data_IF_568258291759
#
_entry.id   IF_568258291759
#
_cell.length_a   1.000
_cell.length_b   1.000
_cell.length_c   1.000
_cell.angle_alpha   90.00
_cell.angle_beta   90.00
_cell.angle_gamma   90.00
#
_symmetry.space_group_name_H-M   'P 1'
#
loop_
_entity.id
_entity.type
_entity.pdbx_description
1 polymer ?
#
# COMPACT_ATOMS: atom_id res chain seq x y z
N UNK A 1 -5.12 44.88 87.06
CA UNK A 1 -5.48 44.54 88.26
C UNK A 1 -6.00 42.76 87.30
N UNK A 2 -4.88 41.69 87.78
CA UNK A 2 -5.55 40.19 88.16
C UNK A 2 -6.26 39.94 87.40
N UNK A 3 -5.70 38.56 86.56
CA UNK A 3 -5.05 37.33 87.33
C UNK A 3 -5.51 36.35 86.62
N UNK A 4 -4.71 35.48 86.34
CA UNK A 4 -4.85 34.02 86.58
C UNK A 4 -5.97 32.57 85.90
N UNK A 5 -5.66 31.85 85.13
CA UNK A 5 -5.53 30.80 85.09
C UNK A 5 -6.47 29.99 84.78
N UNK A 6 -6.85 29.12 83.71
CA UNK A 6 -6.32 27.74 83.62
C UNK A 6 -6.75 27.40 82.45
N UNK A 7 -6.18 26.21 82.43
CA UNK A 7 -5.34 25.40 81.27
C UNK A 7 -6.30 24.25 81.76
N UNK A 8 -6.87 24.17 80.10
CA UNK A 8 -7.38 22.40 79.87
C UNK A 8 -7.00 22.04 78.55
N UNK A 9 -5.89 21.16 78.49
CA UNK A 9 -5.35 20.27 77.99
C UNK A 9 -6.36 19.47 77.49
N UNK A 10 -6.64 20.03 75.96
CA UNK A 10 -7.40 18.70 75.29
C UNK A 10 -6.45 18.16 74.05
N UNK A 11 -6.12 17.12 74.15
CA UNK A 11 -5.50 16.34 73.29
C UNK A 11 -6.20 15.47 72.15
N UNK A 12 -6.22 16.37 71.16
CA UNK A 12 -7.09 15.96 70.08
C UNK A 12 -5.93 14.54 69.06
N UNK A 13 -6.28 13.46 69.54
CA UNK A 13 -5.72 12.59 68.48
C UNK A 13 -6.38 12.51 67.31
N UNK A 14 -5.20 12.94 66.03
CA UNK A 14 -5.04 12.79 65.19
C UNK A 14 -4.84 11.53 64.12
N UNK A 15 -6.03 10.65 63.80
CA UNK A 15 -6.06 9.06 63.53
C UNK A 15 -5.59 9.62 62.47
N UNK A 16 -4.80 9.69 62.03
CA UNK A 16 -3.91 9.33 60.18
C UNK A 16 -4.48 8.05 59.74
N UNK A 17 -5.60 7.97 58.85
CA UNK A 17 -6.11 6.77 58.14
C UNK A 17 -5.14 6.89 57.36
N UNK A 18 -3.95 5.47 57.22
CA UNK A 18 -3.33 5.99 55.39
C UNK A 18 -3.99 4.52 54.90
N UNK A 19 -4.56 5.17 53.89
CA UNK A 19 -4.88 4.35 53.04
C UNK A 19 -4.01 3.55 51.92
N UNK A 20 -3.51 2.95 52.15
CA UNK A 20 -3.23 1.55 50.66
C UNK A 20 -4.02 1.51 50.16
N UNK A 21 -3.36 3.02 48.82
CA UNK A 21 -4.06 2.19 47.89
C UNK A 21 -3.42 0.97 47.17
N UNK A 22 -4.16 -0.33 47.16
CA UNK A 22 -3.71 -1.38 46.61
C UNK A 22 -3.62 -1.05 45.04
N UNK A 23 -2.55 -0.61 44.28
CA UNK A 23 -2.06 -0.71 42.80
C UNK A 23 -2.14 -2.27 42.21
N UNK A 24 -3.36 -2.73 42.37
CA UNK A 24 -3.59 -4.19 41.29
C UNK A 24 -2.64 -3.95 40.01
N UNK A 25 -1.51 -4.58 39.85
CA UNK A 25 -1.18 -4.18 38.05
C UNK A 25 -2.25 -4.83 37.00
N UNK A 26 -2.60 -4.16 36.29
CA UNK A 26 -3.20 -4.41 35.12
C UNK A 26 -2.89 -5.27 34.21
N UNK A 27 -2.85 -6.65 34.53
CA UNK A 27 -2.22 -7.44 33.32
C UNK A 27 -2.86 -6.80 32.18
N UNK A 28 -2.34 -6.21 31.16
CA UNK A 28 -2.23 -5.85 30.01
C UNK A 28 -2.64 -6.82 28.96
N UNK A 29 -3.97 -7.88 28.83
CA UNK A 29 -3.93 -8.85 27.97
C UNK A 29 -2.96 -8.22 26.69
N UNK A 30 -2.46 -9.70 26.05
CA UNK A 30 -1.62 -9.64 25.03
C UNK A 30 -2.97 -9.21 23.74
N UNK A 31 -2.25 -8.24 23.28
CA UNK A 31 -3.16 -7.53 21.87
C UNK A 31 -2.95 -8.94 20.90
N UNK A 32 -3.95 -9.54 20.64
CA UNK A 32 -4.44 -10.49 19.50
C UNK A 32 -3.89 -9.74 18.76
N UNK A 33 -3.23 -10.14 17.72
CA UNK A 33 -2.45 -10.16 16.68
C UNK A 33 -3.93 -10.34 15.80
N UNK A 34 -4.46 -9.31 14.60
CA UNK A 34 -5.61 -9.45 14.10
C UNK A 34 -5.15 -10.63 13.04
N UNK A 35 -6.13 -11.29 12.46
CA UNK A 35 -6.07 -12.91 11.75
C UNK A 35 -5.84 -12.22 10.32
N UNK A 36 -5.01 -13.05 9.78
CA UNK A 36 -4.49 -12.87 8.97
C UNK A 36 -5.51 -12.50 7.34
N UNK A 37 -5.71 -11.62 6.56
CA UNK A 37 -6.79 -11.88 5.77
C UNK A 37 -6.38 -12.58 4.49
N UNK A 38 -7.59 -12.87 4.15
CA UNK A 38 -7.67 -14.28 2.85
C UNK A 38 -6.71 -13.32 1.86
N UNK A 39 -6.89 -11.96 1.46
CA UNK A 39 -6.28 -11.34 0.48
C UNK A 39 -5.94 -10.25 0.72
N UNK A 40 -4.77 -9.80 0.74
CA UNK A 40 -3.43 -8.49 0.47
C UNK A 40 -4.04 -7.88 -0.88
N UNK A 41 -3.96 -6.54 -0.80
CA UNK A 41 -3.74 -5.65 -1.95
C UNK A 41 -3.14 -4.58 -1.20
N UNK A 42 -2.04 -4.81 -1.99
CA UNK A 42 -0.96 -3.74 -2.06
C UNK A 42 -0.97 -2.21 -3.27
N UNK A 43 -1.25 -1.35 -3.36
CA UNK A 43 -1.52 -0.24 -3.86
C UNK A 43 -1.27 0.92 -4.10
N UNK A 44 -0.08 1.47 -5.06
CA UNK A 44 0.94 2.73 -4.95
C UNK A 44 -0.18 3.42 -6.31
N UNK A 45 -0.80 4.49 -5.67
CA UNK A 45 -1.45 5.52 -6.08
C UNK A 45 -0.79 6.50 -7.40
N UNK A 46 -1.02 6.82 -7.91
CA UNK A 46 -0.71 7.61 -9.27
C UNK A 46 0.23 9.13 -8.97
N UNK A 47 0.66 10.16 -9.76
CA UNK A 47 1.62 11.09 -9.59
C UNK A 47 0.63 12.37 -9.05
N UNK A 48 0.77 13.11 -7.28
CA UNK A 48 0.16 13.80 -6.48
C UNK A 48 -0.85 13.62 -6.19
N UNK A 49 -1.70 12.29 -6.37
CA UNK A 49 -2.68 12.01 -5.66
C UNK A 49 -2.25 11.62 -3.62
N UNK A 50 -3.36 11.93 -3.31
CA UNK A 50 -3.23 12.48 -1.85
C UNK A 50 -3.04 11.00 -1.10
N UNK A 51 -2.61 10.58 0.01
CA UNK A 51 -2.04 9.57 0.51
C UNK A 51 -3.46 8.88 0.72
N UNK A 52 -3.09 7.62 -0.04
CA UNK A 52 -4.10 6.26 0.24
C UNK A 52 -3.39 5.66 -1.01
N UNK A 53 -4.54 4.91 -1.63
CA UNK A 53 -4.74 3.98 -2.52
C UNK A 53 -4.87 4.82 -3.96
N UNK A 54 -5.40 6.31 -3.73
CA UNK A 54 -5.68 6.89 -4.95
C UNK A 54 -7.46 6.19 -5.88
N UNK A 55 -7.73 7.06 -6.79
CA UNK A 55 -9.12 7.14 -7.26
C UNK A 55 -8.85 5.27 -8.32
N UNK A 56 -8.11 5.20 -8.68
CA UNK A 56 -8.06 4.10 -9.47
C UNK A 56 -7.85 3.14 -8.46
N UNK A 57 -6.85 3.08 -7.64
CA UNK A 57 -6.75 2.04 -6.82
C UNK A 57 -8.00 1.88 -5.87
N UNK A 58 -9.19 2.69 -5.10
CA UNK A 58 -10.33 2.95 -4.65
C UNK A 58 -11.53 2.14 -5.48
N UNK A 59 -11.71 2.35 -6.86
CA UNK A 59 -12.29 1.37 -7.53
C UNK A 59 -12.30 0.45 -8.03
N UNK A 60 -10.65 -0.24 -8.18
CA UNK A 60 -10.36 -1.63 -8.09
C UNK A 60 -10.84 -2.61 -7.14
N UNK A 61 -10.46 -2.01 -5.62
CA UNK A 61 -10.57 -2.65 -4.69
C UNK A 61 -11.93 -3.13 -4.30
N UNK A 62 -12.98 -1.97 -4.40
CA UNK A 62 -13.96 -2.11 -4.92
C UNK A 62 -15.15 -2.99 -5.54
N UNK A 63 -14.58 -2.80 -6.42
CA UNK A 63 -14.74 -3.76 -7.96
C UNK A 63 -13.82 -5.80 -7.26
N UNK A 64 -13.19 -5.57 -6.82
CA UNK A 64 -12.70 -6.69 -6.18
C UNK A 64 -13.36 -7.55 -4.89
N UNK A 65 -13.55 -6.56 -4.60
CA UNK A 65 -14.52 -7.10 -2.58
C UNK A 65 -15.75 -7.10 -3.02
N UNK A 66 -16.86 -7.07 -4.37
CA UNK A 66 -17.86 -7.48 -4.58
C UNK A 66 -17.59 -8.40 -5.24
N UNK A 67 -16.14 -9.29 -6.12
CA UNK A 67 -16.05 -10.04 -6.79
C UNK A 67 -15.43 -11.61 -5.82
N UNK A 68 -14.97 -11.36 -4.81
CA UNK A 68 -14.45 -12.78 -4.10
C UNK A 68 -15.00 -12.75 -3.24
N UNK A 69 -16.41 -12.97 -3.24
CA UNK A 69 -17.30 -13.75 -2.28
C UNK A 69 -17.26 -13.66 -0.84
N UNK A 70 -16.97 -13.85 0.08
CA UNK A 70 -16.92 -13.91 1.52
C UNK A 70 -15.69 -13.65 2.08
N UNK A 71 -14.85 -13.80 1.30
CA UNK A 71 -13.25 -13.20 1.54
C UNK A 71 -12.79 -11.99 2.21
N UNK A 72 -11.81 -12.31 2.99
CA UNK A 72 -11.70 -10.31 3.81
C UNK A 72 -10.46 -10.11 3.05
N UNK A 73 -10.85 -9.13 2.79
CA UNK A 73 -9.55 -8.38 1.72
C UNK A 73 -9.14 -7.24 2.65
N UNK A 74 -7.80 -7.23 3.13
CA UNK A 74 -7.41 -6.06 3.21
C UNK A 74 -6.42 -5.19 2.24
N UNK A 75 -5.93 -3.94 2.68
CA UNK A 75 -5.68 -2.95 1.90
C UNK A 75 -4.35 -2.32 2.63
N UNK A 76 -3.27 -2.59 1.67
CA UNK A 76 -2.09 -1.32 1.95
C UNK A 76 -1.70 -0.82 1.18
N UNK A 77 -2.16 0.94 1.50
CA UNK A 77 -1.73 1.97 0.53
C UNK A 77 -0.10 1.86 0.46
N UNK A 78 0.12 2.01 -0.44
CA UNK A 78 1.99 2.06 -0.96
C UNK A 78 2.31 3.58 -0.16
N UNK A 79 3.66 3.20 1.11
CA UNK A 79 3.61 4.89 1.67
C UNK A 79 4.89 5.69 0.89
N UNK A 80 4.18 6.36 -0.25
CA UNK A 80 5.80 6.88 -0.87
C UNK A 80 5.59 8.34 -1.78
N UNK A 81 6.36 9.33 -1.76
CA UNK A 81 6.19 10.34 -2.08
C UNK A 81 5.20 10.90 -3.12
N UNK A 82 4.55 9.94 -4.05
CA UNK A 82 4.10 9.98 -5.50
C UNK A 82 4.29 11.62 -5.60
N UNK A 83 5.43 12.16 -5.82
CA UNK A 83 5.74 13.47 -6.11
C UNK A 83 6.06 13.66 -7.71
N UNK A 84 6.31 14.70 -8.13
CA UNK A 84 7.23 14.78 -10.08
C UNK A 84 8.50 14.53 -9.68
N UNK A 85 8.99 14.52 -8.71
CA UNK A 85 10.44 13.77 -8.73
C UNK A 85 10.86 12.06 -8.93
N UNK A 86 9.75 11.60 -10.42
CA UNK A 86 9.56 10.54 -10.57
C UNK A 86 10.42 9.59 -9.96
N UNK A 87 11.86 9.55 -10.75
CA UNK A 87 13.06 8.40 -10.19
C UNK A 87 12.93 8.40 -8.83
N UNK A 88 13.41 8.73 -7.58
CA UNK A 88 13.53 8.66 -6.11
C UNK A 88 11.69 8.33 -5.96
N UNK A 89 11.01 9.06 -6.24
CA UNK A 89 9.47 8.67 -5.65
C UNK A 89 9.15 7.07 -5.79
N UNK A 90 8.91 6.58 -7.31
CA UNK A 90 9.08 5.25 -7.87
C UNK A 90 9.96 4.33 -6.99
N UNK A 91 11.28 4.71 -6.80
CA UNK A 91 12.45 3.94 -6.00
C UNK A 91 11.90 3.71 -4.58
N UNK A 92 11.23 4.61 -4.31
CA UNK A 92 11.07 4.91 -2.28
C UNK A 92 9.38 4.07 -2.48
N UNK A 93 8.63 4.26 -3.62
CA UNK A 93 7.34 3.12 -3.47
C UNK A 93 7.82 1.73 -3.70
N UNK A 94 9.19 1.19 -4.29
CA UNK A 94 9.49 -0.40 -4.77
C UNK A 94 10.21 -0.83 -3.25
N UNK A 95 10.53 0.22 -2.44
CA UNK A 95 11.36 -0.25 -1.09
C UNK A 95 10.11 -0.20 -0.75
N UNK A 96 8.97 0.68 0.28
CA UNK A 96 7.99 0.36 0.81
C UNK A 96 7.13 -0.43 0.36
N UNK A 97 6.48 -1.25 -1.05
CA UNK A 97 6.10 -2.62 -1.54
C UNK A 97 6.90 -3.91 -0.95
N UNK A 98 8.41 -3.94 -1.10
CA UNK A 98 9.17 -5.05 -1.10
C UNK A 98 9.07 -5.29 0.54
N UNK A 99 9.28 -4.07 1.42
CA UNK A 99 8.73 -4.14 2.69
C UNK A 99 7.53 -5.18 3.52
N UNK A 100 6.42 -4.36 2.80
CA UNK A 100 5.41 -4.67 2.86
C UNK A 100 5.11 -6.37 2.35
N UNK A 101 5.53 -6.56 1.36
CA UNK A 101 5.16 -8.25 1.13
C UNK A 101 6.48 -8.57 2.03
N UNK A 102 7.55 -8.69 2.01
CA UNK A 102 8.66 -9.63 3.13
C UNK A 102 7.75 -9.57 4.55
N UNK A 103 6.89 -8.88 5.42
CA UNK A 103 5.82 -8.39 6.40
C UNK A 103 5.12 -9.34 6.14
N UNK A 104 4.36 -9.97 5.28
CA UNK A 104 3.26 -10.71 5.18
C UNK A 104 3.75 -11.84 4.51
N UNK A 105 4.67 -11.90 3.91
CA UNK A 105 5.34 -13.43 3.44
C UNK A 105 5.58 -14.30 5.20
N UNK A 106 6.35 -13.41 5.70
CA UNK A 106 7.16 -13.77 7.14
C UNK A 106 5.64 -14.04 8.43
N UNK A 107 4.72 -13.05 8.22
CA UNK A 107 3.81 -13.21 9.58
C UNK A 107 2.21 -14.13 8.72
N UNK A 108 2.17 -13.18 7.45
CA UNK A 108 0.56 -14.24 7.10
C UNK A 108 1.09 -14.76 5.88
N UNK A 109 1.72 -16.03 5.72
CA UNK A 109 2.13 -16.77 4.73
C UNK A 109 0.90 -17.42 3.64
N UNK A 110 0.08 -17.61 4.06
CA UNK A 110 -1.35 -18.22 3.44
C UNK A 110 -2.14 -16.86 2.89
N UNK A 111 -2.22 -15.82 3.13
CA UNK A 111 -2.42 -14.63 2.35
C UNK A 111 -1.66 -14.73 0.66
N UNK A 112 -3.16 -14.30 -0.05
CA UNK A 112 -3.03 -14.00 -1.54
C UNK A 112 -2.60 -12.62 -1.65
N UNK A 113 -1.50 -12.47 -2.30
CA UNK A 113 -0.88 -10.95 -2.43
C UNK A 113 -1.15 -10.69 -3.65
N UNK A 114 -1.99 -9.21 -3.70
CA UNK A 114 -1.89 -8.77 -5.24
C UNK A 114 -1.62 -7.49 -5.09
N UNK A 115 -0.80 -7.24 -5.77
CA UNK A 115 0.31 -5.99 -6.10
C UNK A 115 -0.50 -5.40 -7.23
N UNK A 116 -0.32 -3.74 -6.87
CA UNK A 116 -1.27 -2.58 -7.94
C UNK A 116 -0.62 -1.55 -8.23
N UNK A 117 -0.89 -0.92 -9.07
CA UNK A 117 -0.37 1.11 -9.44
C UNK A 117 -1.54 1.47 -10.79
N UNK A 118 -1.08 2.81 -10.31
CA UNK A 118 -1.72 3.74 -11.27
C UNK A 118 -0.53 4.29 -11.87
N UNK A 119 -0.11 4.55 -13.34
CA UNK A 119 1.07 5.34 -13.72
C UNK A 119 2.34 5.50 -12.86
N UNK A 120 2.65 6.61 -12.37
CA UNK A 120 4.13 6.63 -11.60
C UNK A 120 4.04 5.31 -10.31
N UNK A 121 2.80 4.73 -9.54
CA UNK A 121 2.72 3.96 -9.13
C UNK A 121 2.59 2.44 -9.97
N UNK A 122 2.12 2.20 -10.99
CA UNK A 122 2.32 1.00 -11.76
C UNK A 122 3.78 1.06 -11.99
N UNK A 123 4.64 2.18 -11.91
CA UNK A 123 5.88 2.26 -12.19
C UNK A 123 7.12 1.90 -10.97
N UNK A 124 6.57 2.36 -9.78
CA UNK A 124 6.63 1.57 -8.45
C UNK A 124 6.94 -0.07 -7.99
N UNK A 125 5.93 -0.77 -8.88
CA UNK A 125 5.38 -1.99 -8.62
C UNK A 125 6.33 -2.45 -9.65
N UNK A 126 6.81 -2.11 -11.26
CA UNK A 126 7.70 -2.47 -11.86
C UNK A 126 8.76 -2.30 -11.25
N UNK A 127 9.31 -1.75 -10.44
CA UNK A 127 10.56 -1.37 -9.99
C UNK A 127 10.85 -2.63 -8.47
N UNK A 128 9.49 -2.83 -8.25
CA UNK A 128 9.41 -4.02 -7.07
C UNK A 128 9.21 -5.29 -7.57
N UNK A 129 9.20 -5.38 -9.05
CA UNK A 129 8.84 -7.01 -9.72
C UNK A 129 9.54 -7.48 -11.07
N UNK A 130 10.33 -6.48 -11.64
CA UNK A 130 10.32 -6.91 -12.86
C UNK A 130 11.76 -6.31 -13.73
N UNK A 131 12.41 -4.93 -12.96
CA UNK A 131 13.13 -4.17 -12.73
C UNK A 131 14.37 -4.89 -12.77
N UNK A 132 15.43 -5.13 -13.59
CA UNK A 132 16.51 -5.93 -12.72
C UNK A 132 18.05 -4.80 -13.14
N UNK A 133 18.14 -3.69 -13.14
CA UNK A 133 19.24 -2.84 -12.66
C UNK A 133 18.46 -1.13 -13.07
N UNK A 134 19.63 -0.44 -12.46
CA UNK A 134 18.94 0.76 -12.21
C UNK A 134 18.96 1.11 -14.34
N UNK A 135 17.99 2.73 -13.87
CA UNK A 135 17.93 2.80 -15.53
C UNK A 135 17.32 4.67 -15.23
N UNK A 136 17.97 5.58 -15.84
CA UNK A 136 17.35 7.08 -15.69
C UNK A 136 17.23 7.36 -14.21
N UNK A 137 17.97 6.56 -13.07
CA UNK A 137 17.82 7.15 -11.72
C UNK A 137 16.93 6.54 -11.33
N UNK A 138 16.12 5.66 -11.96
CA UNK A 138 14.81 4.54 -11.26
C UNK A 138 16.21 3.53 -10.66
N UNK A 139 15.71 3.18 -9.51
CA UNK A 139 16.30 2.29 -8.40
C UNK A 139 15.31 1.34 -7.96
N UNK A 140 15.70 0.18 -8.53
CA UNK A 140 14.71 -1.64 -8.19
C UNK A 140 15.02 -1.91 -7.12
N UNK A 141 13.92 -2.41 -6.42
CA UNK A 141 13.74 -2.86 -5.08
C UNK A 141 12.86 -4.35 -5.61
N UNK A 142 13.74 -5.51 -5.78
CA UNK A 142 12.87 -6.31 -6.50
C UNK A 142 12.32 -7.94 -5.33
N UNK A 143 11.47 -8.15 -5.05
CA UNK A 143 10.70 -9.39 -5.11
C UNK A 143 11.84 -10.36 -4.80
N UNK A 144 12.20 -11.47 -4.07
CA UNK A 144 13.07 -12.77 -4.10
C UNK A 144 12.25 -13.42 -4.48
N UNK A 145 12.34 -14.23 -5.03
CA UNK A 145 11.80 -15.63 -6.03
C UNK A 145 10.76 -16.31 -5.03
N UNK A 146 10.99 -16.79 -3.33
CA UNK A 146 9.86 -16.71 -2.60
C UNK A 146 8.69 -15.29 -2.08
N UNK A 147 9.30 -14.69 -2.55
CA UNK A 147 8.21 -13.83 -2.53
C UNK A 147 7.21 -13.74 -3.28
N UNK A 148 7.84 -13.27 -4.54
CA UNK A 148 7.00 -13.83 -6.09
C UNK A 148 6.30 -14.85 -5.91
N UNK A 149 6.48 -15.58 -5.49
CA UNK A 149 5.25 -17.26 -5.30
C UNK A 149 4.06 -16.87 -4.21
N UNK A 150 4.31 -15.72 -3.58
CA UNK A 150 3.47 -15.37 -2.52
C UNK A 150 2.29 -14.29 -3.03
N UNK A 151 2.83 -13.76 -4.15
CA UNK A 151 2.11 -12.68 -5.08
C UNK A 151 1.08 -13.47 -6.28
N UNK A 152 -0.18 -13.47 -5.98
CA UNK A 152 -0.92 -14.29 -6.52
C UNK A 152 -1.84 -13.32 -8.16
N UNK A 153 -1.48 -12.06 -8.04
CA UNK A 153 -1.91 -11.67 -9.47
C UNK A 153 -1.32 -9.76 -9.23
N UNK A 154 -0.98 -9.25 -10.03
CA UNK A 154 -0.37 -8.24 -10.51
C UNK A 154 -1.47 -7.42 -11.25
N UNK A 155 -1.91 -6.21 -11.00
CA UNK A 155 -2.59 -5.36 -11.78
C UNK A 155 -2.50 -4.24 -12.46
N UNK A 156 -1.70 -3.40 -13.41
CA UNK A 156 -1.16 -1.90 -13.17
C UNK A 156 -2.55 -1.21 -14.67
N UNK A 157 -2.63 -0.22 -14.14
CA UNK A 157 -3.04 0.94 -14.97
C UNK A 157 -2.24 2.17 -15.54
N UNK A 158 -2.10 1.93 -16.85
CA UNK A 158 -1.38 3.91 -17.42
C UNK A 158 -0.23 3.69 -17.20
N UNK A 159 0.55 2.44 -17.37
CA UNK A 159 2.01 2.30 -17.17
C UNK A 159 2.99 2.56 -17.95
N UNK A 160 3.88 3.81 -17.18
CA UNK A 160 5.03 4.23 -18.19
C UNK A 160 5.57 3.45 -18.33
N UNK A 161 6.16 1.93 -18.47
CA UNK A 161 7.23 1.17 -18.29
C UNK A 161 6.58 0.74 -19.66
N UNK A 162 5.43 0.43 -19.97
CA UNK A 162 4.78 -0.01 -21.32
C UNK A 162 5.43 0.79 -22.45
N UNK A 163 5.59 1.83 -22.39
CA UNK A 163 6.35 3.29 -23.34
C UNK A 163 7.49 2.05 -23.82
N UNK A 164 8.49 2.48 -22.91
CA UNK A 164 9.62 1.87 -22.84
C UNK A 164 10.58 0.33 -23.24
N UNK A 165 9.67 -0.10 -22.33
CA UNK A 165 9.71 -1.81 -22.83
C UNK A 165 9.49 -2.09 -24.00
N UNK A 166 8.55 -1.35 -24.31
CA UNK A 166 7.59 -1.82 -25.98
C UNK A 166 6.52 -2.80 -25.33
N UNK A 167 6.46 -3.28 -24.05
CA UNK A 167 5.42 -4.13 -24.14
C UNK A 167 5.19 -4.20 -23.06
N UNK A 168 3.59 -4.94 -22.15
CA UNK A 168 3.31 -4.95 -20.91
C UNK A 168 4.54 -6.20 -19.92
N UNK A 169 3.90 -5.77 -18.45
CA UNK A 169 4.68 -6.96 -17.85
C UNK A 169 4.09 -8.52 -17.93
N UNK A 170 2.52 -8.68 -18.13
CA UNK A 170 2.11 -9.96 -18.94
C UNK A 170 2.96 -11.01 -19.98
N UNK A 171 4.05 -9.94 -20.71
CA UNK A 171 4.33 -10.54 -21.66
C UNK A 171 6.25 -10.28 -21.35
N UNK A 172 6.70 -9.62 -20.52
CA UNK A 172 8.39 -9.48 -20.63
C UNK A 172 8.57 -10.15 -19.14
N UNK A 173 7.99 -10.86 -18.33
CA UNK A 173 7.94 -11.20 -16.73
C UNK A 173 7.69 -12.98 -17.05
N UNK A 174 8.81 -13.58 -16.84
CA UNK A 174 8.12 -15.04 -16.67
C UNK A 174 7.48 -15.78 -15.12
N UNK A 175 7.58 -14.81 -14.20
CA UNK A 175 7.62 -14.79 -13.19
C UNK A 175 6.17 -14.46 -12.68
N UNK A 176 5.79 -13.26 -13.25
CA UNK A 176 4.51 -12.54 -13.29
C UNK A 176 3.59 -12.78 -14.47
N UNK A 177 4.19 -13.11 -15.86
CA UNK A 177 3.56 -12.65 -17.23
C UNK A 177 1.82 -13.76 -17.17
N UNK A 178 1.49 -14.84 -16.05
CA UNK A 178 0.67 -15.57 -16.51
C UNK A 178 -0.12 -14.73 -15.20
N UNK A 179 0.26 -14.61 -14.45
CA UNK A 179 -0.87 -13.57 -13.56
C UNK A 179 -0.52 -12.24 -13.59
N UNK A 180 -0.43 -11.30 -14.39
CA UNK A 180 -0.51 -9.98 -14.39
C UNK A 180 -1.34 -9.75 -15.57
N UNK A 181 -2.25 -8.07 -15.32
CA UNK A 181 -3.17 -7.79 -15.97
C UNK A 181 -2.31 -6.18 -16.26
N UNK A 182 -1.87 -5.59 -17.23
CA UNK A 182 -1.53 -4.12 -18.03
C UNK A 182 -2.68 -3.80 -18.53
N UNK A 183 -3.22 -2.47 -17.75
CA UNK A 183 -4.65 -1.74 -19.00
C UNK A 183 -3.88 -0.29 -18.75
N UNK A 184 -4.03 -0.24 -20.37
CA UNK A 184 -3.21 1.13 -20.96
C UNK A 184 -5.19 1.29 -22.30
N UNK A 185 -5.09 2.91 -21.20
CA UNK A 185 -6.07 3.19 -22.38
C UNK A 185 -6.53 3.47 -23.78
N UNK A 186 -7.17 3.44 -24.36
CA UNK A 186 -6.83 3.65 -25.94
C UNK A 186 -6.46 5.36 -26.03
N UNK A 187 -5.29 5.27 -26.68
CA UNK A 187 -5.14 6.95 -26.75
C UNK A 187 -4.30 7.49 -25.42
N UNK A 188 -4.37 7.02 -24.50
CA UNK A 188 -3.21 7.10 -23.17
C UNK A 188 -1.80 7.29 -23.72
N UNK A 189 -1.59 8.92 -23.83
CA UNK A 189 0.33 8.96 -24.45
C UNK A 189 1.14 8.74 -23.13
N UNK A 190 0.48 8.42 -21.97
CA UNK A 190 1.74 8.12 -20.76
C UNK A 190 1.98 5.88 -21.10
N UNK A 191 1.12 5.44 -21.52
CA UNK A 191 1.41 3.74 -21.83
C UNK A 191 1.31 3.27 -22.76
N UNK A 192 0.98 3.92 -24.25
CA UNK A 192 0.98 3.63 -25.46
C UNK A 192 2.54 3.64 -26.39
N UNK A 193 2.85 1.99 -26.64
CA UNK A 193 3.84 1.94 -26.65
C UNK A 193 4.55 2.56 -28.60
N UNK A 194 5.76 2.53 -28.68
CA UNK A 194 6.35 3.31 -29.32
C UNK A 194 6.52 4.81 -29.53
N UNK A 195 6.80 5.14 -28.31
CA UNK A 195 7.43 6.43 -27.75
C UNK A 195 8.94 6.44 -27.51
N UNK A 196 9.78 7.08 -27.58
CA UNK A 196 11.10 7.45 -27.37
C UNK A 196 11.57 7.19 -25.85
N UNK A 197 12.84 6.69 -25.51
CA UNK A 197 13.03 6.26 -23.89
C UNK A 197 12.73 7.88 -23.17
N UNK A 198 12.12 8.66 -23.49
CA UNK A 198 11.90 9.79 -22.70
C UNK A 198 10.66 9.64 -21.74
N UNK A 199 10.47 10.07 -20.16
CA UNK A 199 10.03 10.00 -19.40
C UNK A 199 8.42 11.11 -20.14
N UNK A 200 7.09 10.84 -19.42
CA UNK A 200 6.03 11.86 -20.34
C UNK A 200 6.17 13.02 -19.60
N UNK A 201 6.01 13.81 -20.55
CA UNK A 201 5.65 14.85 -20.41
C UNK A 201 4.86 15.12 -19.24
N UNK A 202 4.88 16.58 -18.79
CA UNK A 202 3.49 17.00 -17.71
C UNK A 202 1.94 16.63 -18.40
N UNK A 203 1.70 17.31 -19.26
CA UNK A 203 0.72 17.32 -20.31
C UNK A 203 0.07 16.13 -21.01
N UNK A 204 1.13 15.16 -20.85
CA UNK A 204 0.79 14.04 -20.95
C UNK A 204 0.23 12.78 -19.83
N UNK A 205 1.24 13.21 -18.47
CA UNK A 205 0.74 12.75 -17.25
C UNK A 205 -0.78 13.63 -16.98
N UNK A 206 -1.34 14.56 -17.64
CA UNK A 206 -2.57 15.35 -17.02
C UNK A 206 -3.46 15.50 -17.95
N UNK A 207 -3.07 14.45 -19.04
CA UNK A 207 -4.41 14.16 -20.47
C UNK A 207 -5.70 13.65 -19.70
N UNK A 208 -6.80 14.07 -20.36
CA UNK A 208 -7.62 13.22 -19.88
C UNK A 208 -8.24 12.33 -19.96
N UNK A 209 -7.82 11.49 -21.46
CA UNK A 209 -7.38 10.11 -21.14
C UNK A 209 -6.78 9.41 -20.37
N UNK A 210 -5.94 9.79 -19.37
CA UNK A 210 -4.62 9.25 -18.07
C UNK A 210 -5.53 9.17 -17.56
N UNK A 211 -5.68 10.32 -16.69
CA UNK A 211 -7.16 10.63 -15.81
C UNK A 211 -8.32 9.95 -15.28
N UNK A 212 -8.85 9.14 -16.72
CA UNK A 212 -10.08 8.57 -16.87
C UNK A 212 -10.69 6.97 -16.24
N UNK A 213 -9.37 6.93 -15.69
CA UNK A 213 -8.89 5.53 -15.23
C UNK A 213 -10.01 4.89 -14.34
N UNK A 214 -10.09 6.38 -13.38
CA UNK A 214 -11.35 5.49 -12.00
C UNK A 214 -12.65 5.37 -12.62
N UNK A 215 -12.75 5.98 -13.76
CA UNK A 215 -14.86 5.87 -13.88
C UNK A 215 -15.01 5.35 -15.42
N UNK A 216 -13.50 4.71 -15.74
CA UNK A 216 -13.75 3.32 -17.31
C UNK A 216 -13.95 1.95 -16.45
N UNK A 217 -14.43 1.70 -17.23
CA UNK A 217 -14.57 -0.08 -17.31
C UNK A 217 -13.14 -0.78 -16.41
N UNK A 218 -12.39 -0.72 -16.64
CA UNK A 218 -11.01 -0.95 -16.34
C UNK A 218 -10.64 -1.48 -15.12
N UNK A 219 -11.20 -0.62 -14.11
CA UNK A 219 -10.55 -1.36 -12.70
C UNK A 219 -11.72 -2.32 -12.24
N UNK A 220 -12.77 -2.90 -12.95
CA UNK A 220 -13.44 -3.71 -12.78
C UNK A 220 -12.75 -4.66 -13.83
N UNK A 221 -12.82 -4.58 -15.15
CA UNK A 221 -11.55 -5.62 -15.39
C UNK A 221 -10.50 -6.32 -15.16
N UNK A 222 -9.45 -5.64 -14.25
CA UNK A 222 -8.84 -5.52 -13.39
C UNK A 222 -9.32 -6.95 -11.99
N UNK A 223 -10.17 -6.08 -11.64
CA UNK A 223 -11.05 -7.31 -10.51
C UNK A 223 -11.19 -8.26 -10.89
N UNK A 224 -11.94 -8.72 -11.89
CA UNK A 224 -12.64 -9.51 -12.69
C UNK A 224 -11.03 -10.83 -12.86
N UNK A 225 -10.01 -10.13 -13.51
CA UNK A 225 -8.81 -11.11 -13.56
C UNK A 225 -8.31 -11.50 -12.42
N UNK A 226 -8.07 -10.46 -11.35
CA UNK A 226 -7.53 -11.05 -10.10
C UNK A 226 -8.10 -11.93 -9.03
N UNK A 227 -9.34 -11.96 -9.28
CA UNK A 227 -10.59 -12.50 -9.00
C UNK A 227 -10.29 -14.14 -9.02
N UNK A 228 -10.00 -14.39 -10.51
CA UNK A 228 -10.08 -15.58 -11.01
C UNK A 228 -8.52 -16.19 -10.74
N UNK A 229 -7.59 -15.47 -9.86
CA UNK A 229 -6.37 -16.15 -9.47
C UNK A 229 -6.41 -16.06 -8.15
N UNK A 230 -7.61 -15.67 -7.07
CA UNK A 230 -7.62 -16.40 -5.63
C UNK A 230 -7.76 -17.60 -5.41
#
# INVERSE_FOLDING_TARGET
MNARQFARLLAAAVVTSYATLLSAPILSAPASAAPCPDVDVTFARGTNEPPGVGGVGQAFIDSLRSQVGGRSVAVYAVNYPAGEDFAPSASAGAVDVHAHVTSMVANCPNTKLVLGGYSLGAMAIDLATIARMPIAGLIPDVLTADEAAHVAALATFGNPSDRYLGAPVSEVSPWYGAKAIDLCAPGDPVCTPGGALALPSHDELFSPVHLSYPGSGMPSQAATFVASHL
#
